data_IF_611795136429
#
_entry.id   IF_611795136429
#
_cell.length_a   1.000
_cell.length_b   1.000
_cell.length_c   1.000
_cell.angle_alpha   90.00
_cell.angle_beta   90.00
_cell.angle_gamma   90.00
#
_symmetry.space_group_name_H-M   'P 1'
#
loop_
_entity.id
_entity.type
_entity.pdbx_description
1 polymer ?
#
# COMPACT_ATOMS: atom_id res chain seq x y z
N UNK A 1 -15.86 -3.98 11.03
CA UNK A 1 -14.35 -4.79 10.70
C UNK A 1 -14.82 -6.24 10.81
N UNK A 2 -15.61 -7.13 11.28
CA UNK A 2 -15.70 -8.05 11.70
C UNK A 2 -15.81 -8.99 10.18
N UNK A 3 -15.54 -8.76 8.95
CA UNK A 3 -15.84 -9.25 7.60
C UNK A 3 -14.62 -9.07 6.87
N UNK A 4 -13.65 -8.20 7.33
CA UNK A 4 -12.02 -7.18 5.96
C UNK A 4 -10.92 -8.27 6.75
N UNK A 5 -10.95 -9.04 5.75
CA UNK A 5 -9.96 -10.12 5.36
C UNK A 5 -8.43 -9.94 4.51
N UNK A 6 -6.99 -9.64 5.16
CA UNK A 6 -5.88 -9.45 4.19
C UNK A 6 -5.96 -10.75 3.49
N UNK A 7 -5.15 -10.84 2.32
CA UNK A 7 -4.69 -11.76 1.91
C UNK A 7 -3.86 -11.23 0.37
N UNK A 8 -3.05 -12.33 -0.46
CA UNK A 8 -2.17 -11.86 -1.30
C UNK A 8 -3.11 -11.40 -2.32
N UNK A 9 -2.61 -10.67 -3.35
CA UNK A 9 -3.14 -9.94 -4.38
C UNK A 9 -3.15 -11.05 -5.11
N UNK A 10 -4.38 -11.51 -6.03
CA UNK A 10 -3.85 -12.43 -7.51
C UNK A 10 -4.53 -11.34 -9.00
N UNK A 11 -3.71 -12.13 -10.28
CA UNK A 11 -3.94 -11.15 -11.15
C UNK A 11 -5.50 -11.09 -11.28
N UNK A 12 -6.31 -11.61 -11.06
CA UNK A 12 -7.76 -11.83 -11.19
C UNK A 12 -8.33 -10.41 -10.60
N UNK A 13 -7.43 -10.14 -9.10
CA UNK A 13 -8.13 -8.49 -8.25
C UNK A 13 -7.67 -7.56 -9.45
N UNK A 14 -6.60 -7.41 -10.19
CA UNK A 14 -6.24 -6.30 -10.47
C UNK A 14 -7.09 -5.24 -11.40
N UNK A 15 -8.06 -5.78 -11.84
CA UNK A 15 -9.27 -4.40 -12.45
C UNK A 15 -9.63 -3.48 -11.70
N UNK A 16 -10.27 -4.61 -9.76
CA UNK A 16 -10.49 -3.86 -9.18
C UNK A 16 -9.21 -2.45 -8.05
N UNK A 17 -8.15 -3.12 -8.27
CA UNK A 17 -6.97 -2.76 -7.51
C UNK A 17 -6.86 -1.56 -8.99
N UNK A 18 -6.57 -1.45 -10.24
CA UNK A 18 -6.45 -0.46 -11.36
C UNK A 18 -7.66 0.81 -11.05
N UNK A 19 -9.02 0.36 -10.56
CA UNK A 19 -10.24 1.30 -10.26
C UNK A 19 -10.01 1.90 -9.07
N UNK A 20 -8.99 1.40 -8.15
CA UNK A 20 -9.09 2.18 -6.59
C UNK A 20 -7.36 3.14 -7.33
N UNK A 21 -6.83 3.03 -7.98
CA UNK A 21 -5.19 3.43 -8.49
C UNK A 21 -5.85 5.14 -9.47
N UNK A 22 -6.94 4.15 -10.08
CA UNK A 22 -7.01 5.69 -11.00
C UNK A 22 -8.16 6.24 -10.19
N UNK A 23 -8.23 6.21 -9.50
CA UNK A 23 -9.60 7.51 -8.36
C UNK A 23 -8.05 8.55 -7.47
N UNK A 24 -7.10 7.96 -7.28
CA UNK A 24 -5.96 8.61 -6.59
C UNK A 24 -4.90 9.16 -7.23
N UNK A 25 -4.85 8.70 -8.72
CA UNK A 25 -3.84 8.97 -9.87
C UNK A 25 -5.00 10.59 -10.09
N UNK A 26 -6.28 10.41 -10.48
CA UNK A 26 -6.79 11.64 -10.50
C UNK A 26 -6.92 12.92 -9.43
N UNK A 27 -7.22 12.17 -7.99
CA UNK A 27 -6.56 13.36 -7.29
C UNK A 27 -5.38 13.99 -6.60
N UNK A 28 -4.33 13.53 -7.31
CA UNK A 28 -3.33 13.75 -7.61
C UNK A 28 -2.40 14.36 -6.13
N UNK A 29 -3.08 13.97 -4.98
CA UNK A 29 -2.62 14.82 -3.64
C UNK A 29 -1.92 13.72 -3.38
N UNK A 30 -1.55 12.44 -3.34
CA UNK A 30 -0.96 11.20 -2.63
C UNK A 30 0.28 10.80 -2.94
N UNK A 31 0.13 10.36 -4.10
CA UNK A 31 1.16 9.32 -5.02
C UNK A 31 2.19 10.34 -5.99
N UNK A 32 3.52 10.55 -6.20
CA UNK A 32 4.00 10.65 -7.05
C UNK A 32 4.28 10.42 -8.10
N UNK A 33 3.51 9.53 -8.61
CA UNK A 33 2.91 8.89 -10.09
C UNK A 33 2.20 9.70 -10.95
N UNK A 34 2.70 10.10 -12.16
CA UNK A 34 1.87 10.95 -13.10
C UNK A 34 0.90 10.03 -13.24
N UNK A 35 0.01 11.31 -13.98
CA UNK A 35 -1.40 11.16 -13.81
C UNK A 35 -1.46 10.37 -15.40
N UNK A 36 -0.65 10.27 -15.98
CA UNK A 36 -0.30 9.82 -17.51
C UNK A 36 0.81 7.68 -17.27
N UNK A 37 0.39 7.64 -15.88
CA UNK A 37 0.91 6.37 -16.16
C UNK A 37 -0.17 5.16 -16.59
N UNK A 38 0.65 4.16 -17.60
CA UNK A 38 -0.35 3.39 -18.34
C UNK A 38 -1.28 1.98 -16.95
N UNK A 39 -2.24 1.25 -17.21
CA UNK A 39 -2.76 0.06 -17.12
C UNK A 39 -1.70 -1.12 -17.00
N UNK A 40 -0.82 -0.85 -18.48
CA UNK A 40 0.19 -1.89 -18.29
C UNK A 40 1.25 -1.72 -16.88
N UNK A 41 1.87 -0.06 -16.52
CA UNK A 41 2.91 -0.46 -16.19
C UNK A 41 2.26 -0.04 -14.75
N UNK A 42 1.39 0.18 -14.81
CA UNK A 42 0.46 -0.13 -13.14
C UNK A 42 0.51 -1.93 -12.48
N UNK A 43 -0.12 -2.50 -13.27
CA UNK A 43 0.07 -3.84 -13.03
C UNK A 43 1.44 -4.36 -12.78
N UNK A 44 2.48 -3.83 -13.75
CA UNK A 44 4.18 -4.17 -13.90
C UNK A 44 4.82 -4.10 -12.12
N UNK A 45 4.35 -2.53 -11.81
CA UNK A 45 4.50 -1.84 -10.21
C UNK A 45 3.76 -2.43 -9.19
N UNK A 46 2.69 -3.33 -9.63
CA UNK A 46 1.71 -3.83 -8.58
C UNK A 46 2.01 -5.38 -8.12
N UNK A 47 2.56 -5.63 -9.72
CA UNK A 47 2.73 -7.46 -9.70
C UNK A 47 4.14 -7.69 -9.90
N UNK A 48 5.40 -6.27 -9.53
CA UNK A 48 6.61 -6.52 -9.81
C UNK A 48 7.42 -8.37 -9.26
N UNK A 49 8.43 -8.93 -9.46
CA UNK A 49 8.74 -10.15 -8.73
C UNK A 49 9.35 -10.02 -7.51
N UNK A 50 10.03 -8.88 -7.39
CA UNK A 50 10.23 -8.85 -5.90
C UNK A 50 9.53 -7.76 -5.13
N UNK A 51 8.32 -7.96 -5.29
CA UNK A 51 7.15 -7.24 -4.38
C UNK A 51 5.92 -8.09 -3.88
N UNK A 52 5.89 -8.16 -2.79
CA UNK A 52 4.61 -9.09 -2.06
C UNK A 52 3.61 -7.62 -2.13
N UNK A 53 2.62 -8.29 -3.14
CA UNK A 53 1.41 -7.32 -2.99
C UNK A 53 0.08 -7.86 -2.36
N UNK A 54 -0.69 -7.27 -1.83
CA UNK A 54 -2.35 -7.53 -0.61
C UNK A 54 -3.23 -7.00 -1.37
N UNK A 55 -4.20 -7.55 -0.64
CA UNK A 55 -5.39 -6.48 -1.18
C UNK A 55 -6.16 -6.46 0.35
N UNK A 56 -7.31 -5.89 0.67
CA UNK A 56 -7.87 -5.80 2.21
C UNK A 56 -9.48 -6.49 1.10
N UNK A 57 -9.78 -7.27 1.44
CA UNK A 57 -11.02 -7.56 1.32
C UNK A 57 -12.36 -7.78 1.95
N UNK A 58 -13.87 -7.22 1.59
CA UNK A 58 -14.71 -7.23 2.48
C UNK A 58 -15.46 -8.16 1.88
N UNK A 59 -15.92 -8.91 2.39
CA UNK A 59 -16.78 -10.56 1.78
C UNK A 59 -16.23 -11.14 0.36
N UNK A 60 -16.73 -11.43 -0.64
CA UNK A 60 -16.12 -12.49 -0.96
C UNK A 60 -15.41 -11.99 -2.42
N UNK A 61 -15.59 -10.25 -2.84
CA UNK A 61 -14.85 -10.20 -3.80
C UNK A 61 -14.76 -8.21 -3.32
N UNK A 62 -15.03 -7.50 -3.00
CA UNK A 62 -14.82 -6.25 -2.92
C UNK A 62 -13.70 -5.82 -2.33
N UNK A 63 -12.94 -5.56 -2.86
CA UNK A 63 -11.59 -4.79 -2.24
C UNK A 63 -11.41 -3.60 -1.89
N UNK A 64 -11.18 -3.01 -1.05
CA UNK A 64 -11.01 -2.14 -0.20
C UNK A 64 -10.23 -1.06 0.20
N UNK A 65 -8.99 -1.88 -0.38
CA UNK A 65 -7.63 -1.56 -0.73
C UNK A 65 -6.66 -2.46 -0.63
N UNK A 66 -5.36 -1.82 -0.97
CA UNK A 66 -4.30 -3.24 -1.39
C UNK A 66 -2.89 -2.15 -0.51
N UNK A 67 -2.14 -3.27 -0.29
CA UNK A 67 -0.34 -2.46 -0.11
C UNK A 67 0.82 -3.54 -1.00
N UNK A 68 1.55 -2.59 -1.25
CA UNK A 68 3.29 -3.32 -1.94
C UNK A 68 3.60 -3.48 -1.27
N UNK A 69 4.71 -4.21 -0.65
CA UNK A 69 5.64 -4.74 0.24
C UNK A 69 7.09 -4.76 -0.85
N UNK A 70 8.17 -4.40 -0.53
CA UNK A 70 9.48 -4.32 -1.10
C UNK A 70 10.50 -4.27 -0.60
N UNK A 71 11.50 -4.92 -0.71
CA UNK A 71 13.09 -3.79 -0.31
C UNK A 71 13.26 -2.35 -0.97
N UNK A 72 13.65 -1.83 0.14
CA UNK A 72 13.33 -0.37 -0.31
C UNK A 72 14.75 0.18 -0.82
N UNK A 73 16.13 -0.72 -0.68
CA UNK A 73 17.13 -0.60 -1.76
C UNK A 73 17.75 -1.84 -1.65
N UNK A 74 18.57 -1.81 -2.81
CA UNK A 74 19.44 -2.90 -3.57
C UNK A 74 20.56 -3.54 -2.62
N UNK A 75 21.10 -4.27 -2.31
CA UNK A 75 22.28 -5.06 -1.73
C UNK A 75 22.92 -4.72 -0.46
N UNK A 76 23.17 -4.33 0.03
CA UNK A 76 23.14 -3.95 1.67
C UNK A 76 21.95 -2.99 2.11
N UNK A 77 21.43 -2.27 1.72
CA UNK A 77 20.30 -1.88 1.91
C UNK A 77 18.96 -2.55 1.98
N UNK A 78 18.82 -4.03 1.15
CA UNK A 78 17.82 -5.01 1.64
C UNK A 78 16.93 -5.26 2.78
N UNK A 79 17.93 -4.70 3.69
CA UNK A 79 17.11 -5.51 4.71
C UNK A 79 16.24 -4.14 5.54
N UNK A 80 16.08 -3.23 4.62
CA UNK A 80 14.89 -2.10 4.97
C UNK A 80 13.58 -2.19 4.23
N UNK A 81 12.90 -2.73 4.72
CA UNK A 81 11.17 -2.54 3.64
C UNK A 81 10.87 -1.30 3.09
N UNK A 82 10.08 -1.17 1.97
CA UNK A 82 9.51 -0.07 1.23
C UNK A 82 7.98 -0.62 1.04
N UNK A 83 7.02 0.42 1.30
CA UNK A 83 5.38 -0.09 0.92
C UNK A 83 4.76 0.60 0.13
N UNK A 84 3.76 0.37 -0.42
CA UNK A 84 3.18 1.62 -0.86
C UNK A 84 1.66 1.31 -1.04
N UNK A 85 0.67 2.26 -0.36
CA UNK A 85 -0.76 1.39 -0.30
C UNK A 85 -1.47 2.67 -0.81
N UNK A 86 -2.96 1.66 -1.07
CA UNK A 86 -4.22 2.84 -2.01
C UNK A 86 -5.00 1.74 -0.99
N UNK A 87 -6.19 2.89 -0.54
CA UNK A 87 -7.88 2.59 -0.04
C UNK A 87 -8.80 3.20 -1.27
N UNK A 88 -9.68 2.50 -1.28
CA UNK A 88 -10.92 2.49 -2.52
C UNK A 88 -11.33 4.11 -1.36
N UNK A 89 -11.60 5.48 -2.41
CA UNK A 89 -12.37 6.34 -2.01
C UNK A 89 -13.59 6.06 -0.98
N UNK A 90 -14.42 5.09 -1.49
CA UNK A 90 -15.82 4.66 -0.70
C UNK A 90 -15.30 3.47 0.61
N UNK A 91 -14.41 3.40 0.82
CA UNK A 91 -13.64 2.88 2.33
C UNK A 91 -12.47 3.62 2.81
N UNK A 92 -12.64 5.04 3.51
CA UNK A 92 -12.15 5.79 3.31
C UNK A 92 -12.90 5.59 5.35
N UNK A 93 -12.13 6.34 6.17
CA UNK A 93 -12.79 6.54 7.57
C UNK A 93 -13.12 5.06 8.60
N UNK A 94 -12.67 3.86 7.78
CA UNK A 94 -13.43 2.29 8.20
C UNK A 94 -12.11 2.05 9.10
N UNK A 95 -11.22 2.34 8.93
CA UNK A 95 -10.20 1.77 9.40
C UNK A 95 -9.30 0.57 8.05
N UNK A 96 -9.39 0.46 6.75
CA UNK A 96 -8.96 0.13 6.22
C UNK A 96 -7.07 -0.14 6.36
N UNK A 97 -6.71 1.64 6.19
CA UNK A 97 -5.47 2.00 5.69
C UNK A 97 -4.68 1.48 7.24
N UNK A 98 -5.65 1.22 8.14
CA UNK A 98 -4.67 0.89 9.64
C UNK A 98 -4.59 -0.78 9.63
N UNK A 99 -5.28 -1.33 9.25
CA UNK A 99 -5.55 -2.91 9.28
C UNK A 99 -4.17 -2.97 7.80
N UNK A 100 -4.39 -2.70 6.91
CA UNK A 100 -3.22 -2.48 5.88
C UNK A 100 -1.75 -2.54 6.47
N UNK A 101 -1.85 -1.12 7.11
CA UNK A 101 0.03 -0.62 7.83
C UNK A 101 0.06 -1.63 8.91
N UNK A 102 -0.73 -2.39 9.78
CA UNK A 102 -0.67 -3.61 11.25
C UNK A 102 0.20 -4.42 10.02
N UNK A 103 -0.84 -4.77 8.65
CA UNK A 103 -0.43 -6.50 8.44
C UNK A 103 0.67 -6.29 7.54
N UNK A 104 0.94 -4.78 6.69
CA UNK A 104 2.36 -4.82 6.09
C UNK A 104 3.52 -5.00 6.75
N UNK A 105 3.55 -4.33 8.12
CA UNK A 105 4.54 -4.44 9.41
C UNK A 105 5.02 -5.58 9.46
N UNK A 106 3.89 -6.35 9.90
CA UNK A 106 3.76 -7.80 10.47
C UNK A 106 4.24 -8.42 9.32
N UNK A 107 4.28 -8.89 7.84
CA UNK A 107 4.76 -9.47 6.89
C UNK A 107 6.17 -9.14 6.62
N UNK A 108 6.23 -7.76 6.71
CA UNK A 108 8.03 -7.30 6.55
C UNK A 108 8.68 -7.96 7.44
N UNK A 109 8.43 -7.94 9.09
CA UNK A 109 9.08 -8.62 9.95
C UNK A 109 9.04 -10.36 9.51
N UNK A 110 7.88 -10.95 9.16
CA UNK A 110 7.70 -12.49 8.77
C UNK A 110 9.07 -12.76 7.63
N UNK A 111 9.10 -11.62 6.83
CA UNK A 111 9.75 -12.10 5.18
C UNK A 111 11.81 -11.56 5.72
N UNK A 112 11.81 -10.95 6.96
CA UNK A 112 13.06 -10.47 7.63
C UNK A 112 13.58 -9.22 7.02
N UNK A 113 12.88 -8.57 7.11
CA UNK A 113 13.10 -7.19 7.35
C UNK A 113 13.15 -6.49 8.45
N UNK A 114 14.64 -5.42 8.92
CA UNK A 114 14.87 -5.14 9.94
C UNK A 114 14.01 -3.75 10.29
N UNK A 115 13.54 -3.01 9.15
CA UNK A 115 13.09 -1.36 9.18
C UNK A 115 12.26 -0.96 8.01
N UNK A 116 11.75 -0.67 8.33
CA UNK A 116 10.65 0.20 7.53
C UNK A 116 10.98 1.61 6.99
N UNK A 117 11.04 2.18 6.03
CA UNK A 117 10.97 3.48 5.42
C UNK A 117 9.77 3.73 3.99
N UNK A 118 8.95 4.70 4.27
CA UNK A 118 8.44 5.49 3.58
C UNK A 118 9.37 6.66 2.86
N UNK A 119 9.45 6.71 1.71
CA UNK A 119 10.33 7.51 1.38
C UNK A 119 9.76 8.99 0.99
N UNK A 120 8.46 9.12 0.44
CA UNK A 120 7.56 10.27 0.57
C UNK A 120 6.44 9.97 0.94
N UNK A 121 6.31 11.08 1.56
CA UNK A 121 4.37 11.04 2.53
C UNK A 121 4.26 12.23 2.02
N UNK A 122 3.00 12.86 1.48
CA UNK A 122 2.57 14.12 1.58
C UNK A 122 2.68 14.99 3.04
N UNK A 123 3.61 16.23 2.45
CA UNK A 123 3.03 16.50 3.80
C UNK A 123 1.92 17.24 4.61
N UNK A 124 1.08 17.58 3.46
CA UNK A 124 -0.53 17.73 3.33
C UNK A 124 -1.65 17.09 3.93
N UNK A 125 -1.41 15.75 3.61
CA UNK A 125 -1.63 14.16 4.08
C UNK A 125 -1.58 13.72 5.41
N UNK A 126 -2.63 14.81 6.57
CA UNK A 126 -2.51 14.89 8.05
C UNK A 126 -3.09 13.08 8.25
N UNK A 127 -4.29 13.11 7.41
CA UNK A 127 -4.65 11.42 7.81
C UNK A 127 -3.97 10.64 7.93
N UNK A 128 -3.33 10.12 6.69
CA UNK A 128 -1.92 9.43 6.61
C UNK A 128 -0.93 9.58 7.22
N UNK A 129 -0.21 10.30 7.91
CA UNK A 129 0.99 10.77 8.81
C UNK A 129 0.38 10.80 10.61
N UNK A 130 -1.11 10.86 10.83
CA UNK A 130 -1.22 10.74 11.73
C UNK A 130 -1.67 9.39 11.62
N UNK A 131 -1.83 8.23 11.00
CA UNK A 131 -1.75 6.77 10.57
C UNK A 131 -0.46 6.43 11.00
N UNK A 132 0.30 6.55 10.37
CA UNK A 132 1.65 6.04 10.59
C UNK A 132 2.58 6.49 11.98
N UNK A 133 2.06 7.84 12.36
CA UNK A 133 2.87 7.79 13.77
C UNK A 133 1.64 7.21 14.80
N UNK A 134 0.54 6.36 14.70
CA UNK A 134 -0.21 5.79 15.50
C UNK A 134 0.71 3.73 15.20
N UNK A 135 1.26 3.77 14.14
CA UNK A 135 1.60 2.64 13.80
C UNK A 135 2.97 2.34 14.10
N UNK A 136 3.89 3.65 14.97
CA UNK A 136 5.01 3.75 15.40
C UNK A 136 6.27 4.69 14.82
N UNK A 137 5.92 4.76 12.96
CA UNK A 137 6.55 5.21 12.48
C UNK A 137 7.08 6.90 13.04
N UNK A 138 8.21 7.68 12.73
CA UNK A 138 8.67 8.42 13.05
C UNK A 138 9.13 9.32 11.41
N UNK A 139 9.09 10.78 11.40
CA UNK A 139 9.42 11.77 10.65
C UNK A 139 10.76 11.94 10.79
N UNK A 140 11.55 11.56 9.46
CA UNK A 140 13.05 11.14 9.75
C UNK A 140 13.48 12.63 9.03
N UNK A 141 13.10 13.37 8.14
CA UNK A 141 13.32 14.62 7.38
C UNK A 141 12.08 14.81 6.31
#
# INVERSE_FOLDING_TARGET
MKDIQIRPATETDFNAMWTIFQAHAAEGETYAQDAGISREETYDYWFAPEASTYVAVRGEERILGMYKLQRNHVGRGAHVANASYMVSPNAQGVGVGHLLGEHSIGEARRQGYLAMQFNFVVSTNNPEIHLWKRLGFSIVG
#
